data_IF_064026471104
#
_entry.id   IF_064026471104
#
_cell.length_a   1.000
_cell.length_b   1.000
_cell.length_c   1.000
_cell.angle_alpha   90.00
_cell.angle_beta   90.00
_cell.angle_gamma   90.00
#
_symmetry.space_group_name_H-M   'P 1'
#
loop_
_entity.id
_entity.type
_entity.pdbx_description
1 polymer ?
#
# COMPACT_ATOMS: atom_id res chain seq x y z
N UNK A 1 22.25 4.60 3.93
CA UNK A 1 20.57 4.08 4.05
C UNK A 1 21.00 3.36 5.43
N UNK A 2 19.77 4.02 6.13
CA UNK A 2 20.14 3.07 7.64
C UNK A 2 18.55 2.05 7.84
N UNK A 3 18.66 0.63 8.20
CA UNK A 3 17.43 0.07 7.99
C UNK A 3 17.83 0.00 10.17
N UNK A 4 15.97 -0.38 10.31
CA UNK A 4 15.69 -0.41 11.74
C UNK A 4 14.51 -1.31 11.46
N UNK A 5 14.46 -2.25 12.57
CA UNK A 5 13.22 -2.64 13.03
C UNK A 5 12.44 -2.25 14.09
N UNK A 6 11.35 -1.77 13.66
CA UNK A 6 10.20 -1.49 14.74
C UNK A 6 9.61 -3.03 15.15
N UNK A 7 9.85 -2.98 16.69
CA UNK A 7 9.05 -4.38 17.02
C UNK A 7 7.80 -3.49 17.84
N UNK A 8 6.75 -4.37 17.23
CA UNK A 8 5.59 -3.34 17.84
C UNK A 8 4.98 -5.04 18.53
N UNK A 9 4.04 -4.74 19.63
CA UNK A 9 2.81 -6.24 19.91
C UNK A 9 2.02 -6.10 19.08
N UNK A 10 1.64 -7.36 18.46
CA UNK A 10 -0.25 -7.23 17.95
C UNK A 10 -0.52 -7.96 18.83
N UNK A 11 -2.14 -8.04 18.62
CA UNK A 11 -3.26 -8.60 18.85
C UNK A 11 -2.99 -10.10 18.98
N UNK A 12 -1.98 -10.66 18.14
CA UNK A 12 -1.86 -12.14 17.93
C UNK A 12 -0.74 -12.28 19.11
N UNK A 13 -0.22 -12.30 20.01
CA UNK A 13 0.41 -12.13 20.96
C UNK A 13 2.10 -12.59 20.57
N UNK A 14 2.30 -11.90 19.12
CA UNK A 14 3.31 -11.84 18.15
C UNK A 14 3.67 -10.57 17.92
N UNK A 15 5.30 -10.43 18.20
CA UNK A 15 5.47 -9.31 17.60
C UNK A 15 5.79 -8.64 16.34
N UNK A 16 4.81 -7.52 15.75
CA UNK A 16 5.31 -7.37 14.27
C UNK A 16 6.72 -7.17 13.83
N UNK A 17 7.06 -7.13 12.81
CA UNK A 17 8.65 -6.33 12.75
C UNK A 17 8.83 -5.60 11.34
N UNK A 18 7.85 -4.45 11.79
CA UNK A 18 7.96 -3.10 10.59
C UNK A 18 9.66 -2.83 10.28
N UNK A 19 9.60 -2.83 8.99
CA UNK A 19 10.83 -2.69 8.48
C UNK A 19 10.80 -1.17 8.08
N UNK A 20 11.69 -0.35 8.53
CA UNK A 20 11.95 0.99 8.30
C UNK A 20 13.65 1.46 8.03
N UNK A 21 13.66 2.09 6.66
CA UNK A 21 14.74 2.76 5.77
C UNK A 21 14.44 3.84 5.89
N UNK A 22 15.68 4.23 6.41
CA UNK A 22 16.16 5.52 6.18
C UNK A 22 17.00 6.14 5.07
N UNK A 23 17.22 7.00 4.41
CA UNK A 23 17.80 7.01 3.42
C UNK A 23 18.93 8.00 3.99
N UNK A 24 18.36 9.26 4.65
CA UNK A 24 19.40 10.37 5.60
C UNK A 24 18.69 10.42 6.45
N UNK A 25 19.48 10.98 7.76
CA UNK A 25 19.15 11.36 8.83
C UNK A 25 17.74 12.49 9.15
N UNK A 26 17.63 13.38 8.27
CA UNK A 26 16.58 14.20 7.93
C UNK A 26 16.23 14.28 6.72
N UNK A 27 15.61 13.09 6.50
CA UNK A 27 14.59 13.04 5.23
C UNK A 27 13.59 12.97 5.54
N UNK A 28 12.53 13.82 4.78
CA UNK A 28 11.13 14.65 5.15
C UNK A 28 10.42 13.59 3.99
N UNK A 29 10.77 12.77 3.57
CA UNK A 29 9.53 11.75 2.53
C UNK A 29 9.60 10.79 2.74
N UNK A 30 8.44 9.98 3.23
CA UNK A 30 8.04 8.78 3.34
C UNK A 30 7.02 7.65 2.49
N UNK A 31 7.33 6.75 2.52
CA UNK A 31 6.31 5.58 2.01
C UNK A 31 6.09 4.79 2.63
N UNK A 32 4.92 4.63 2.80
CA UNK A 32 4.37 3.30 4.09
C UNK A 32 3.63 2.35 3.16
N UNK A 33 3.91 0.73 3.32
CA UNK A 33 3.48 -0.22 2.25
C UNK A 33 2.01 -0.89 2.90
N UNK A 34 1.49 -1.25 2.69
CA UNK A 34 0.55 -1.47 3.42
C UNK A 34 0.43 -2.89 2.78
N UNK A 35 0.06 -4.18 2.90
CA UNK A 35 0.19 -5.20 2.80
C UNK A 35 -1.59 -5.53 2.18
N UNK A 36 -1.36 -7.11 1.24
CA UNK A 36 -2.66 -7.88 1.32
C UNK A 36 -2.79 -8.95 2.09
N UNK A 37 -4.15 -9.21 2.15
CA UNK A 37 -4.64 -10.74 3.04
C UNK A 37 -3.47 -11.48 3.12
N UNK A 38 -3.74 -12.26 1.87
CA UNK A 38 -2.04 -12.98 1.35
C UNK A 38 -1.19 -12.50 0.77
N UNK A 39 -1.07 -11.08 1.13
CA UNK A 39 -0.19 -10.71 0.23
C UNK A 39 0.97 -9.46 0.50
N UNK A 40 1.69 -10.33 2.12
CA UNK A 40 2.69 -10.13 2.16
C UNK A 40 3.77 -8.60 1.50
N UNK A 41 4.20 -7.12 1.71
CA UNK A 41 5.19 -6.64 1.00
C UNK A 41 6.44 -7.12 0.54
N UNK A 42 6.71 -8.58 0.35
CA UNK A 42 8.20 -9.25 0.20
C UNK A 42 7.21 -9.62 -1.46
N UNK A 43 6.30 -9.45 -2.05
CA UNK A 43 6.04 -10.06 -3.04
C UNK A 43 6.06 -8.88 -3.79
N UNK A 44 6.49 -9.50 -5.61
CA UNK A 44 6.81 -8.63 -6.77
C UNK A 44 6.57 -6.79 -6.68
N UNK A 45 4.83 -6.82 -6.83
CA UNK A 45 3.99 -5.68 -6.92
C UNK A 45 4.83 -4.67 -5.78
N UNK A 46 4.63 -4.81 -4.23
CA UNK A 46 5.18 -4.22 -3.19
C UNK A 46 6.32 -3.82 -2.54
N UNK A 47 6.99 -4.89 -3.58
CA UNK A 47 8.87 -4.97 -3.61
C UNK A 47 9.28 -4.04 -4.52
N UNK A 48 8.81 -4.23 -5.47
CA UNK A 48 9.55 -3.14 -6.27
C UNK A 48 8.36 -1.61 -6.15
N UNK A 49 7.39 -2.07 -5.25
CA UNK A 49 6.84 -0.24 -5.08
C UNK A 49 8.13 0.31 -3.84
N UNK A 50 8.15 -0.55 -2.63
CA UNK A 50 9.08 -0.15 -2.26
C UNK A 50 10.65 -0.07 -2.64
N UNK A 51 11.38 -0.82 -3.80
CA UNK A 51 12.33 -0.21 -4.17
C UNK A 51 12.68 1.13 -5.22
N UNK A 52 11.13 1.09 -5.65
CA UNK A 52 11.38 2.41 -6.52
C UNK A 52 10.78 3.91 -5.41
N UNK A 53 10.02 3.87 -4.26
CA UNK A 53 10.00 5.04 -3.44
C UNK A 53 11.44 5.42 -2.99
N UNK A 54 12.69 4.06 -2.44
CA UNK A 54 14.09 4.29 -2.35
C UNK A 54 14.49 5.30 -3.34
N UNK A 55 14.40 4.65 -4.76
CA UNK A 55 15.18 5.18 -5.46
C UNK A 55 14.79 6.58 -6.10
N UNK A 56 13.08 6.91 -5.76
CA UNK A 56 12.79 8.03 -5.52
C UNK A 56 12.92 9.22 -4.65
N UNK A 57 13.71 8.44 -3.71
CA UNK A 57 14.47 9.02 -2.30
C UNK A 57 14.14 9.59 -1.14
N UNK A 58 12.57 8.49 -1.32
CA UNK A 58 11.56 8.49 -0.06
C UNK A 58 12.17 7.77 1.03
N UNK A 59 12.10 7.88 2.64
CA UNK A 59 12.43 6.52 3.37
C UNK A 59 11.47 5.82 3.00
N UNK A 60 11.13 4.24 3.57
CA UNK A 60 10.26 3.49 4.11
C UNK A 60 10.00 2.85 4.93
N UNK A 61 8.36 3.04 5.30
CA UNK A 61 7.89 1.84 6.35
C UNK A 61 7.35 0.99 5.80
N UNK A 62 7.87 -0.93 5.84
CA UNK A 62 7.03 -1.70 5.15
C UNK A 62 6.73 -2.62 6.76
N UNK A 63 5.41 -2.25 6.16
CA UNK A 63 4.40 -2.77 7.21
C UNK A 63 4.19 -4.31 7.03
N UNK A 64 3.85 -5.15 7.95
CA UNK A 64 3.74 -6.57 8.23
C UNK A 64 2.72 -6.68 9.39
N UNK A 65 1.69 -7.36 9.17
CA UNK A 65 0.33 -7.83 9.94
C UNK A 65 0.45 -8.07 11.01
N UNK A 66 0.11 -8.51 12.17
CA UNK A 66 0.21 -9.24 13.31
C UNK A 66 -0.41 -10.72 13.03
N UNK A 67 -1.50 -10.99 12.35
CA UNK A 67 -1.85 -12.22 12.03
C UNK A 67 -0.95 -12.66 10.78
N UNK A 68 -0.07 -11.95 10.14
CA UNK A 68 1.29 -12.28 9.07
C UNK A 68 2.24 -12.64 9.94
N UNK A 69 2.60 -11.82 11.17
CA UNK A 69 3.53 -12.37 11.65
C UNK A 69 3.31 -13.37 12.81
N UNK A 70 2.21 -13.93 13.15
CA UNK A 70 1.58 -14.76 13.98
C UNK A 70 1.40 -16.15 12.84
N UNK A 71 1.48 -15.72 11.38
CA UNK A 71 1.17 -17.37 10.49
C UNK A 71 -0.22 -17.93 10.71
N UNK A 72 -1.00 -16.99 10.68
CA UNK A 72 -2.26 -17.02 11.07
C UNK A 72 -3.27 -16.83 10.12
N UNK A 73 -4.48 -16.98 10.10
CA UNK A 73 -5.48 -16.20 9.07
C UNK A 73 -6.21 -15.11 9.59
N UNK A 74 -6.63 -14.52 8.43
CA UNK A 74 -7.36 -13.09 9.07
C UNK A 74 -8.89 -13.37 9.34
N UNK A 75 -9.49 -13.48 10.07
CA UNK A 75 -10.45 -12.98 10.48
C UNK A 75 -11.20 -11.71 10.11
N UNK A 76 -12.25 -11.63 9.44
CA UNK A 76 -12.81 -10.52 8.95
C UNK A 76 -13.08 -9.39 10.15
N UNK A 77 -13.59 -10.06 11.22
CA UNK A 77 -14.13 -9.50 12.69
C UNK A 77 -12.92 -8.66 13.10
N UNK A 78 -11.77 -9.18 13.07
CA UNK A 78 -10.46 -8.65 13.53
C UNK A 78 -9.50 -7.90 12.54
N UNK A 79 -10.35 -7.33 11.36
CA UNK A 79 -9.67 -6.16 10.91
C UNK A 79 -9.39 -4.86 11.46
N UNK A 80 -10.31 -4.26 12.29
CA UNK A 80 -10.07 -3.46 13.27
C UNK A 80 -8.72 -3.18 13.97
N UNK A 81 -8.35 -4.68 14.63
CA UNK A 81 -7.36 -4.65 15.19
C UNK A 81 -5.86 -4.39 14.35
N UNK A 82 -6.35 -4.71 12.80
CA UNK A 82 -4.86 -4.62 11.93
C UNK A 82 -4.98 -3.07 11.73
N UNK A 83 -6.28 -2.53 12.12
CA UNK A 83 -5.98 -1.29 11.70
C UNK A 83 -5.72 -0.85 12.62
N UNK A 84 -5.47 -0.83 13.77
CA UNK A 84 -5.35 -0.38 15.66
C UNK A 84 -3.96 -0.46 15.07
N UNK A 85 -3.12 -1.84 15.30
CA UNK A 85 -1.56 -2.53 15.38
C UNK A 85 -0.90 -1.20 14.02
N UNK A 86 -1.77 -1.00 12.97
CA UNK A 86 -0.99 -0.39 11.64
C UNK A 86 -1.03 1.09 12.38
N UNK A 87 -1.91 1.94 12.43
CA UNK A 87 -1.91 2.62 12.86
C UNK A 87 -0.55 3.05 13.98
N UNK A 88 -0.50 2.23 15.06
CA UNK A 88 0.42 2.35 16.02
C UNK A 88 2.22 2.45 15.63
N UNK A 89 1.73 1.78 14.16
CA UNK A 89 3.39 1.26 13.22
C UNK A 89 3.42 2.70 12.94
N UNK A 90 3.11 3.21 12.12
CA UNK A 90 2.67 4.80 11.23
C UNK A 90 2.97 5.80 12.28
N UNK A 91 1.94 5.79 13.22
CA UNK A 91 1.92 6.92 14.32
C UNK A 91 3.42 7.34 14.56
N UNK A 92 4.51 6.08 14.85
CA UNK A 92 5.91 6.21 15.74
C UNK A 92 6.89 7.27 14.83
N UNK A 93 6.81 7.10 13.60
CA UNK A 93 7.40 7.94 12.70
C UNK A 93 7.42 8.92 11.94
N UNK A 94 5.46 8.64 11.74
CA UNK A 94 5.06 10.02 10.45
C UNK A 94 5.37 11.04 10.73
N UNK A 95 5.49 11.89 12.00
CA UNK A 95 5.49 13.21 12.58
C UNK A 95 6.36 14.08 12.32
N UNK A 96 7.35 12.89 11.66
CA UNK A 96 8.60 14.02 11.14
C UNK A 96 8.58 14.45 9.25
N UNK A 97 7.72 13.79 8.98
CA UNK A 97 7.49 14.10 7.22
C UNK A 97 6.46 14.71 6.68
N UNK A 98 7.08 15.50 6.07
CA UNK A 98 6.00 16.66 5.57
C UNK A 98 5.59 15.83 3.99
N UNK A 99 6.26 15.18 3.40
CA UNK A 99 5.28 14.27 2.11
C UNK A 99 5.47 12.78 2.60
N UNK A 100 4.24 12.67 2.93
CA UNK A 100 3.84 10.92 3.50
C UNK A 100 2.74 10.33 1.69
N UNK A 101 3.52 9.25 1.93
CA UNK A 101 2.48 8.53 0.31
C UNK A 101 2.52 7.23 1.29
N UNK A 102 1.08 6.74 0.83
CA UNK A 102 0.58 5.36 1.26
C UNK A 102 0.82 4.66 -0.04
N UNK A 103 1.10 3.66 -0.26
CA UNK A 103 1.01 2.08 -1.38
C UNK A 103 0.52 1.04 -0.78
N UNK A 104 -0.75 0.39 -0.97
CA UNK A 104 -1.67 -0.07 -0.64
C UNK A 104 -2.12 -1.33 -1.17
N UNK A 105 -2.31 -2.38 -1.00
CA UNK A 105 -3.13 -3.52 -2.25
C UNK A 105 -4.39 -4.46 -1.66
N UNK A 106 -5.27 -4.70 -1.95
CA UNK A 106 -5.90 -5.34 -1.88
C UNK A 106 -7.16 -5.06 -0.66
N UNK A 107 -7.09 -5.80 0.91
CA UNK A 107 -7.62 -5.45 2.08
C UNK A 107 -6.55 -4.28 2.76
N UNK A 108 -5.43 -4.19 2.47
CA UNK A 108 -4.18 -2.82 2.80
C UNK A 108 -4.97 -1.65 2.66
N UNK A 109 -5.53 -1.66 1.49
CA UNK A 109 -6.15 -0.44 0.62
C UNK A 109 -7.36 0.45 1.98
N UNK A 110 -7.79 -0.55 2.59
CA UNK A 110 -8.97 -0.49 3.99
C UNK A 110 -8.12 0.23 4.94
N UNK A 111 -6.87 -0.84 5.20
CA UNK A 111 -6.02 -0.08 5.86
C UNK A 111 -5.67 0.79 6.41
N UNK A 112 -4.48 1.08 4.48
CA UNK A 112 -4.56 2.04 4.76
C UNK A 112 -5.36 3.64 4.76
N UNK A 113 -6.60 3.51 3.88
CA UNK A 113 -7.88 4.37 4.27
C UNK A 113 -8.09 4.93 5.81
N UNK A 114 -7.67 3.78 6.86
CA UNK A 114 -8.43 4.29 8.02
C UNK A 114 -7.43 5.16 8.79
N UNK A 115 -6.18 4.48 8.66
CA UNK A 115 -4.82 5.03 9.31
C UNK A 115 -4.79 6.13 8.46
N UNK A 116 -5.02 6.86 7.50
CA UNK A 116 -5.24 8.15 7.03
C UNK A 116 -6.21 8.89 8.26
N UNK A 117 -7.39 8.37 8.18
CA UNK A 117 -8.44 8.87 8.43
C UNK A 117 -8.06 9.58 10.25
N UNK A 118 -7.15 8.72 10.88
CA UNK A 118 -6.68 9.04 12.48
C UNK A 118 -5.58 9.69 12.50
N UNK A 119 -4.99 10.12 11.14
CA UNK A 119 -4.09 11.08 11.39
C UNK A 119 -4.23 12.43 10.52
N UNK A 120 -3.36 13.38 11.58
CA UNK A 120 -3.61 14.81 11.12
C UNK A 120 -2.91 15.28 9.77
N UNK A 121 -2.68 14.68 8.73
CA UNK A 121 -1.50 15.05 8.24
C UNK A 121 -1.92 14.42 7.13
N UNK A 122 -1.64 15.61 5.86
CA UNK A 122 -1.95 15.01 4.35
C UNK A 122 -1.26 13.77 3.63
N UNK A 123 -1.80 12.68 3.37
CA UNK A 123 -1.22 11.92 2.61
C UNK A 123 -1.79 11.72 0.83
N UNK A 124 -1.09 11.03 0.75
CA UNK A 124 -1.20 10.71 -1.14
C UNK A 124 -0.95 9.35 -1.27
N UNK A 125 -2.22 8.79 -1.79
CA UNK A 125 -2.61 7.09 -1.83
C UNK A 125 -1.94 7.07 -3.29
N UNK A 126 -1.53 5.47 -3.63
CA UNK A 126 -1.23 5.04 -4.30
C UNK A 126 -2.41 3.33 -4.06
N UNK A 127 -3.63 2.94 -4.59
CA UNK A 127 -4.29 1.85 -4.27
C UNK A 127 -4.16 0.95 -5.51
N UNK A 128 -3.48 -0.34 -5.30
CA UNK A 128 -3.49 -1.16 -5.60
C UNK A 128 -4.53 -2.20 -6.16
N UNK A 129 -5.31 -2.76 -7.23
CA UNK A 129 -5.93 -3.82 -6.53
C UNK A 129 -7.13 -3.37 -5.38
N UNK A 130 -7.54 -2.23 -5.15
CA UNK A 130 -8.64 -1.85 -4.44
C UNK A 130 -9.89 -2.75 -3.91
N UNK A 131 -10.46 -2.99 -2.93
CA UNK A 131 -12.01 -3.52 -3.08
C UNK A 131 -13.30 -2.49 -2.61
N UNK A 132 -14.26 -3.29 -3.09
CA UNK A 132 -15.78 -2.04 -3.12
C UNK A 132 -15.52 -1.28 -1.55
N UNK A 133 -15.67 -1.88 -0.55
CA UNK A 133 -15.49 -0.97 0.34
C UNK A 133 -14.16 0.26 0.30
N UNK A 134 -12.99 0.22 -0.50
CA UNK A 134 -12.12 1.00 -0.61
C UNK A 134 -12.76 2.55 -1.24
N UNK A 135 -13.48 1.98 -1.85
CA UNK A 135 -14.38 3.22 -3.03
C UNK A 135 -14.28 4.68 -2.12
N UNK A 136 -14.82 4.35 -1.07
CA UNK A 136 -15.14 5.59 -0.31
C UNK A 136 -13.75 6.96 -0.12
N UNK A 137 -12.67 5.99 0.16
CA UNK A 137 -11.28 6.23 0.57
C UNK A 137 -10.53 7.03 -0.61
N UNK A 138 -10.63 6.29 -1.43
CA UNK A 138 -10.86 6.46 -3.65
C UNK A 138 -11.14 8.03 -3.24
N UNK A 139 -11.80 7.78 -3.12
CA UNK A 139 -13.10 9.33 -3.62
C UNK A 139 -12.69 10.46 -2.80
N UNK A 140 -12.71 10.18 -1.48
CA UNK A 140 -12.33 11.23 0.12
C UNK A 140 -10.66 11.61 -0.52
N UNK A 141 -9.65 11.01 -0.58
CA UNK A 141 -8.19 11.55 -0.95
C UNK A 141 -7.98 11.30 -2.29
N UNK A 142 -6.91 12.59 -2.24
CA UNK A 142 -5.37 12.36 -3.44
C UNK A 142 -4.82 10.96 -3.50
N UNK A 143 -5.29 10.63 -4.95
CA UNK A 143 -4.68 9.41 -5.04
C UNK A 143 -4.35 9.16 -6.87
N UNK A 144 -3.91 7.98 -6.61
CA UNK A 144 -3.71 6.85 -8.22
C UNK A 144 -4.19 5.10 -7.43
N UNK A 145 -5.24 5.46 -8.62
CA UNK A 145 -5.73 3.46 -8.14
C UNK A 145 -5.33 2.93 -9.55
N UNK A 146 -4.37 1.54 -9.24
CA UNK A 146 -4.39 0.57 -10.52
C UNK A 146 -4.81 -0.72 -10.12
N UNK A 147 -5.37 -1.38 -11.26
CA UNK A 147 -5.98 -2.66 -11.10
C UNK A 147 -5.92 -2.84 -12.52
N UNK A 148 -6.22 -4.50 -12.90
CA UNK A 148 -6.19 -5.13 -13.64
C UNK A 148 -7.61 -5.54 -14.48
N UNK A 149 -7.63 -5.27 -16.01
CA UNK A 149 -9.34 -5.81 -16.61
C UNK A 149 -9.55 -7.34 -16.09
N UNK A 150 -9.21 -7.81 -15.64
CA UNK A 150 -9.39 -9.88 -15.41
C UNK A 150 -9.32 -9.80 -13.71
N UNK A 151 -9.48 -8.22 -12.91
CA UNK A 151 -9.43 -8.44 -11.39
C UNK A 151 -10.74 -9.16 -11.03
N UNK A 152 -11.70 -10.32 -10.55
CA UNK A 152 -12.80 -10.27 -10.15
C UNK A 152 -12.78 -10.01 -9.18
N UNK A 153 -12.43 -8.83 -8.45
CA UNK A 153 -12.61 -8.54 -6.89
C UNK A 153 -13.05 -7.22 -7.14
N UNK A 154 -12.47 -6.49 -8.19
CA UNK A 154 -12.51 -5.28 -8.37
C UNK A 154 -12.25 -4.90 -10.29
N UNK A 155 -13.48 -4.60 -10.68
CA UNK A 155 -13.90 -4.55 -12.25
C UNK A 155 -14.15 -3.56 -12.26
N UNK A 156 -14.51 -3.11 -14.01
CA UNK A 156 -14.69 -1.67 -14.36
C UNK A 156 -15.91 -0.98 -13.59
N UNK A 157 -17.08 -1.49 -13.18
CA UNK A 157 -18.20 -1.19 -12.48
C UNK A 157 -17.97 -0.43 -11.19
N UNK A 158 -16.82 -1.52 -10.56
CA UNK A 158 -16.34 -0.36 -9.59
C UNK A 158 -15.51 0.41 -9.63
N UNK A 159 -14.69 0.97 -10.56
CA UNK A 159 -14.08 1.73 -11.36
C UNK A 159 -14.47 3.29 -11.29
N UNK A 160 -15.99 2.99 -12.27
CA UNK A 160 -16.84 3.83 -12.37
C UNK A 160 -17.31 4.43 -11.23
N UNK A 161 -17.30 3.88 -10.32
CA UNK A 161 -17.44 4.42 -8.80
C UNK A 161 -16.28 5.83 -8.29
N UNK A 162 -15.66 5.85 -8.75
CA UNK A 162 -14.16 6.53 -8.60
C UNK A 162 -14.66 8.10 -9.16
N UNK A 163 -14.66 8.91 -8.73
CA UNK A 163 -15.11 10.15 -8.79
C UNK A 163 -13.24 10.80 -9.85
N UNK A 164 -13.10 11.01 -11.00
CA UNK A 164 -11.50 11.29 -11.74
C UNK A 164 -11.85 12.56 -11.63
N UNK A 165 -10.90 13.33 -11.49
CA UNK A 165 -10.62 14.65 -11.01
C UNK A 165 -9.16 14.99 -11.39
N UNK A 166 -8.51 16.45 -11.71
CA UNK A 166 -7.29 16.44 -11.23
C UNK A 166 -6.39 15.52 -10.52
N UNK A 167 -7.13 15.37 -8.79
CA UNK A 167 -6.49 14.77 -8.08
C UNK A 167 -6.45 13.01 -8.06
N UNK A 168 -7.30 12.65 -8.63
CA UNK A 168 -7.58 11.44 -8.40
C UNK A 168 -7.54 10.83 -9.98
N UNK A 169 -6.72 10.06 -10.01
CA UNK A 169 -5.94 9.31 -11.44
C UNK A 169 -6.80 7.44 -11.54
N UNK A 170 -6.97 6.81 -12.30
CA UNK A 170 -7.17 5.39 -12.62
C UNK A 170 -6.48 5.00 -13.62
N UNK A 171 -5.86 4.05 -13.13
CA UNK A 171 -4.87 2.81 -14.73
C UNK A 171 -5.68 1.55 -14.54
N UNK A 172 -5.58 1.55 -15.95
CA UNK A 172 -6.03 -0.24 -15.32
C UNK A 172 -5.23 -0.95 -16.73
N UNK A 173 -4.56 -2.10 -16.05
CA UNK A 173 -3.54 -3.23 -16.90
C UNK A 173 -4.46 -4.10 -17.52
N UNK A 174 -4.62 -4.25 -18.77
CA UNK A 174 -4.48 -4.92 -19.67
C UNK A 174 -4.22 -6.35 -18.85
N UNK A 175 -5.48 -7.68 -18.94
CA UNK A 175 -5.32 -8.95 -18.63
C UNK A 175 -4.95 -8.98 -17.24
N UNK A 176 -4.30 -8.34 -16.57
CA UNK A 176 -3.92 -8.63 -15.15
C UNK A 176 -5.10 -9.11 -14.03
N UNK A 177 -4.65 -10.07 -13.42
CA UNK A 177 -5.81 -10.40 -12.66
C UNK A 177 -5.84 -9.54 -11.11
N UNK A 178 -6.48 -10.13 -10.24
CA UNK A 178 -6.39 -9.36 -8.72
C UNK A 178 -4.43 -9.25 -8.19
N UNK A 179 -3.81 -10.05 -8.18
CA UNK A 179 -2.32 -9.69 -8.05
C UNK A 179 -1.54 -9.54 -9.04
N UNK A 180 -2.29 -8.48 -10.15
CA UNK A 180 -1.54 -7.91 -11.04
C UNK A 180 -0.71 -8.79 -11.79
N UNK A 181 -1.09 -10.26 -12.02
CA UNK A 181 -0.28 -11.31 -12.74
C UNK A 181 -1.54 -11.21 -13.80
N UNK A 182 -0.71 -12.08 -14.75
CA UNK A 182 -1.45 -12.72 -16.58
C UNK A 182 -1.33 -13.94 -16.06
N UNK A 183 -1.81 -14.49 -16.95
CA UNK A 183 -1.53 -16.31 -17.70
C UNK A 183 -0.45 -16.24 -18.02
N UNK A 184 0.12 -15.82 -18.44
CA UNK A 184 1.81 -16.20 -18.75
C UNK A 184 2.88 -15.14 -17.98
N UNK A 185 3.53 -16.25 -17.53
CA UNK A 185 4.73 -15.35 -16.93
C UNK A 185 5.54 -14.34 -17.32
N UNK A 186 5.62 -14.16 -18.73
CA UNK A 186 6.56 -13.34 -19.52
C UNK A 186 5.31 -12.07 -19.35
N UNK A 187 4.37 -12.21 -19.84
CA UNK A 187 3.05 -11.21 -19.74
C UNK A 187 2.98 -10.51 -18.43
N UNK A 188 3.31 -11.32 -17.27
CA UNK A 188 3.50 -10.96 -15.77
C UNK A 188 4.71 -10.55 -15.57
N UNK A 189 6.07 -10.86 -15.85
CA UNK A 189 7.09 -9.83 -16.33
C UNK A 189 6.46 -7.89 -16.71
N UNK A 190 5.91 -8.31 -17.93
CA UNK A 190 6.11 -7.06 -18.95
C UNK A 190 4.66 -6.43 -17.84
N UNK A 191 3.95 -6.67 -17.29
CA UNK A 191 2.83 -5.81 -16.26
C UNK A 191 3.60 -5.30 -15.06
N UNK A 192 4.78 -6.13 -14.54
CA UNK A 192 5.58 -5.68 -13.51
C UNK A 192 6.34 -4.10 -13.65
N UNK A 193 6.47 -4.64 -14.94
CA UNK A 193 7.59 -3.39 -15.29
C UNK A 193 6.55 -2.22 -15.93
N UNK A 194 5.37 -2.69 -16.47
CA UNK A 194 4.73 -1.10 -16.47
C UNK A 194 4.43 -0.85 -15.11
N UNK A 195 4.06 -1.21 -13.94
CA UNK A 195 3.84 -1.35 -12.82
C UNK A 195 5.15 -0.04 -12.26
N UNK A 196 6.24 -0.42 -12.34
CA UNK A 196 7.61 0.32 -11.68
C UNK A 196 7.39 1.63 -12.39
N UNK A 197 7.39 1.59 -13.92
CA UNK A 197 7.29 2.93 -14.45
C UNK A 197 5.96 4.12 -13.62
N UNK A 198 4.75 3.36 -13.55
CA UNK A 198 3.82 3.84 -12.73
C UNK A 198 4.11 4.52 -11.22
N UNK A 199 4.93 3.47 -10.99
CA UNK A 199 5.77 3.89 -9.56
C UNK A 199 6.09 4.91 -9.60
N UNK A 200 7.08 5.07 -10.21
CA UNK A 200 8.32 5.83 -10.60
C UNK A 200 7.10 7.72 -10.63
N UNK A 201 6.50 7.29 -11.80
CA UNK A 201 5.70 8.37 -12.37
C UNK A 201 5.47 8.97 -11.29
N UNK A 202 4.32 7.94 -10.74
CA UNK A 202 3.74 8.71 -9.15
C UNK A 202 4.33 9.57 -8.41
N UNK A 203 5.54 8.62 -7.96
CA UNK A 203 6.91 9.28 -6.59
C UNK A 203 7.16 10.55 -6.86
N UNK A 204 7.28 10.91 -8.02
CA UNK A 204 8.08 12.41 -8.79
C UNK A 204 7.17 13.49 -9.33
N UNK A 205 5.95 13.07 -9.12
CA UNK A 205 5.11 14.20 -8.81
C UNK A 205 4.50 14.44 -7.76
#
# INVERSE_FOLDING_TARGET
MKFEILTIPSFWKTDMKQKYYQLYEENNKLVVLFPGKNYPCDKPCLHFAGTSSIQSGFDLLVLEYGYQAARTDLDMNELQRVIEDSYESVQRIISKYNQVVFISKSIGTIVAGEVHEQLEIPVKHLFLTPIKDTIHYVNKFNGLVVYGTKDEVFNHELANQINIDKAREVIEIPNANHSLEAPSVEESIEILGKLVKIYMNFLNK
#
